data_IF_382114551226
#
_entry.id   IF_382114551226
#
_cell.length_a   1.000
_cell.length_b   1.000
_cell.length_c   1.000
_cell.angle_alpha   90.00
_cell.angle_beta   90.00
_cell.angle_gamma   90.00
#
_symmetry.space_group_name_H-M   'P 1'
#
loop_
_entity.id
_entity.type
_entity.pdbx_description
1 polymer ?
#
# COMPACT_ATOMS: atom_id res chain seq x y z
N UNK A 1 -25.04 12.90 10.49
CA UNK A 1 -25.70 12.63 8.81
C UNK A 1 -24.85 12.26 7.97
N UNK A 2 -25.41 11.23 7.29
CA UNK A 2 -24.66 10.55 6.47
C UNK A 2 -24.45 11.59 5.30
N UNK A 3 -23.35 11.96 4.67
CA UNK A 3 -23.05 12.52 3.16
C UNK A 3 -24.11 11.80 1.87
N UNK A 4 -24.49 12.94 1.02
CA UNK A 4 -26.06 12.64 0.33
C UNK A 4 -25.21 11.96 -1.12
N UNK A 5 -24.23 11.89 -0.87
CA UNK A 5 -22.98 10.83 -1.60
C UNK A 5 -22.07 9.94 -1.08
N UNK A 6 -21.88 9.38 -2.07
CA UNK A 6 -20.18 7.89 -1.18
C UNK A 6 -19.02 8.81 -1.04
N UNK A 7 -18.60 9.15 -0.04
CA UNK A 7 -17.07 9.21 0.30
C UNK A 7 -16.33 8.45 0.09
N UNK A 8 -15.14 8.56 -0.79
CA UNK A 8 -14.77 7.77 -1.03
C UNK A 8 -12.98 8.12 -0.49
N UNK A 9 -12.03 7.52 -0.12
CA UNK A 9 -10.74 7.83 0.30
C UNK A 9 -9.91 7.35 -1.11
N UNK A 10 -8.71 7.84 -1.19
CA UNK A 10 -7.55 7.48 -2.27
C UNK A 10 -6.42 7.38 -1.89
N UNK A 11 -5.79 7.88 -0.61
CA UNK A 11 -4.45 7.30 0.26
C UNK A 11 -4.69 7.20 1.52
N UNK A 12 -4.77 5.78 1.23
CA UNK A 12 -5.00 5.28 2.94
C UNK A 12 -4.10 4.21 2.74
N UNK A 13 -2.88 4.21 4.06
CA UNK A 13 -2.14 3.59 4.00
C UNK A 13 -2.11 2.23 4.92
N UNK A 14 -1.86 1.31 4.99
CA UNK A 14 -1.24 -0.10 5.15
C UNK A 14 0.58 -0.48 5.37
N UNK A 15 0.66 -0.58 6.72
CA UNK A 15 2.31 -1.63 6.74
C UNK A 15 2.22 -2.71 7.13
N UNK A 16 2.61 -3.37 5.62
CA UNK A 16 2.78 -4.56 5.58
C UNK A 16 4.20 -5.74 6.72
N UNK A 17 3.75 -6.72 6.75
CA UNK A 17 4.82 -7.17 7.72
C UNK A 17 6.13 -7.40 7.00
N UNK A 18 6.21 -8.03 5.46
CA UNK A 18 7.17 -7.77 4.32
C UNK A 18 8.12 -6.64 4.80
N UNK A 19 7.38 -5.36 4.99
CA UNK A 19 8.39 -4.28 4.63
C UNK A 19 8.85 -4.18 6.07
N UNK A 20 8.33 -4.00 7.21
CA UNK A 20 8.74 -4.27 8.63
C UNK A 20 10.09 -4.89 8.34
N UNK A 21 10.00 -6.60 8.18
CA UNK A 21 10.86 -7.65 8.06
C UNK A 21 11.92 -6.82 7.33
N UNK A 22 11.82 -6.54 5.73
CA UNK A 22 13.13 -6.06 5.18
C UNK A 22 13.65 -5.14 5.55
N UNK A 23 13.11 -3.96 6.23
CA UNK A 23 13.80 -3.15 7.13
C UNK A 23 14.93 -3.78 7.81
N UNK A 24 14.39 -4.43 9.16
CA UNK A 24 15.71 -4.93 9.86
C UNK A 24 16.56 -6.07 9.42
N UNK A 25 16.39 -6.52 8.07
CA UNK A 25 17.33 -7.63 7.38
C UNK A 25 18.48 -6.41 7.00
N UNK A 26 17.77 -5.06 6.73
CA UNK A 26 18.76 -3.87 6.08
C UNK A 26 19.29 -3.01 7.38
N UNK A 27 19.34 -3.60 8.80
CA UNK A 27 19.61 -3.02 9.73
C UNK A 27 19.09 -2.03 10.30
N UNK A 28 17.62 -1.59 9.58
CA UNK A 28 16.92 -0.20 9.88
C UNK A 28 15.92 -0.77 10.70
N UNK A 29 15.03 0.37 10.63
CA UNK A 29 13.38 0.19 10.96
C UNK A 29 12.63 1.32 9.96
N UNK A 30 11.22 0.40 9.61
CA UNK A 30 10.62 1.12 8.54
C UNK A 30 9.97 2.63 9.73
N UNK A 31 9.88 3.80 9.07
CA UNK A 31 9.28 4.73 9.31
C UNK A 31 7.82 4.43 10.17
N UNK A 32 7.54 3.88 9.99
CA UNK A 32 6.11 3.84 10.41
C UNK A 32 5.85 2.56 11.29
N UNK A 33 7.00 1.56 11.83
CA UNK A 33 7.56 0.77 12.66
C UNK A 33 7.76 1.58 14.01
N UNK A 34 7.15 2.48 14.60
CA UNK A 34 7.29 2.98 15.49
C UNK A 34 6.47 2.45 16.75
N UNK A 35 7.05 1.63 17.52
CA UNK A 35 6.52 0.92 18.82
C UNK A 35 5.99 1.72 19.71
N UNK A 36 6.23 3.28 19.80
CA UNK A 36 5.50 3.99 20.63
C UNK A 36 4.07 4.74 19.91
N UNK A 37 4.08 4.61 19.06
CA UNK A 37 2.96 5.56 17.73
C UNK A 37 1.96 4.88 17.91
N UNK A 38 0.48 5.56 18.18
CA UNK A 38 -0.66 5.59 18.22
C UNK A 38 -1.36 4.73 17.02
N UNK A 39 -0.59 5.32 15.58
CA UNK A 39 -0.90 4.71 14.64
C UNK A 39 -0.51 3.84 13.96
N UNK A 40 0.74 2.75 14.52
CA UNK A 40 1.13 1.67 14.02
C UNK A 40 0.03 0.59 14.02
N UNK A 41 -0.80 0.66 14.89
CA UNK A 41 -1.78 -0.35 15.48
C UNK A 41 -2.79 -0.06 13.96
N UNK A 42 -3.29 1.01 13.36
CA UNK A 42 -3.90 1.43 12.61
C UNK A 42 -3.76 1.04 11.46
N UNK A 43 -2.30 1.23 10.93
CA UNK A 43 -1.37 0.83 9.42
C UNK A 43 -1.22 -0.77 9.55
N UNK A 44 -1.46 -1.58 10.81
CA UNK A 44 -1.04 -2.67 10.45
C UNK A 44 -2.54 -3.57 10.36
N UNK A 45 -3.40 -2.82 10.77
CA UNK A 45 -5.38 -3.27 10.74
C UNK A 45 -6.09 -2.85 9.47
N UNK A 46 -6.12 -3.70 8.70
CA UNK A 46 -6.81 -3.70 7.31
C UNK A 46 -8.40 -4.63 7.57
N UNK A 47 -8.89 -4.87 8.78
CA UNK A 47 -9.75 -5.26 9.14
C UNK A 47 -10.58 -4.67 10.22
N UNK A 48 -11.29 -4.91 11.16
CA UNK A 48 -12.27 -4.75 12.35
C UNK A 48 -11.96 -3.38 12.33
N UNK A 49 -11.01 -2.80 13.18
CA UNK A 49 -11.34 -1.74 13.67
C UNK A 49 -11.00 -0.73 12.05
N UNK A 50 -10.48 -0.83 11.13
CA UNK A 50 -10.52 0.21 10.08
C UNK A 50 -11.63 0.21 9.67
N UNK A 51 -12.54 -0.96 9.33
CA UNK A 51 -14.43 -0.84 8.90
C UNK A 51 -14.82 -0.26 9.98
N UNK A 52 -14.89 -0.69 11.01
CA UNK A 52 -15.57 0.53 12.04
C UNK A 52 -15.40 1.69 11.68
N UNK A 53 -14.42 2.14 11.74
CA UNK A 53 -14.37 3.84 11.74
C UNK A 53 -14.29 4.21 10.40
N UNK A 54 -14.52 3.29 9.04
CA UNK A 54 -15.18 3.85 8.10
C UNK A 54 -16.61 4.09 8.25
N UNK A 55 -17.31 3.06 8.89
CA UNK A 55 -18.38 3.19 9.36
C UNK A 55 -19.39 4.24 10.02
N UNK A 56 -18.32 4.47 11.10
CA UNK A 56 -18.44 5.65 12.19
C UNK A 56 -18.10 7.25 11.70
N UNK A 57 -17.50 7.22 10.33
CA UNK A 57 -17.37 8.53 9.67
C UNK A 57 -18.19 8.49 8.38
N UNK A 58 -18.44 7.56 7.39
CA UNK A 58 -19.66 7.41 6.72
C UNK A 58 -18.87 7.38 5.28
N UNK A 59 -17.57 6.72 5.46
CA UNK A 59 -16.52 6.15 4.27
C UNK A 59 -16.96 5.44 3.65
N UNK A 60 -17.40 5.28 2.57
CA UNK A 60 -18.16 4.20 1.89
C UNK A 60 -16.71 3.10 1.11
N UNK A 61 -15.84 3.64 0.67
CA UNK A 61 -14.46 3.14 -0.09
C UNK A 61 -13.37 3.88 0.24
N UNK A 62 -12.48 2.62 0.96
CA UNK A 62 -11.20 3.37 0.90
C UNK A 62 -10.06 2.83 -0.22
N UNK A 63 -9.66 3.65 -0.72
CA UNK A 63 -8.45 2.71 -1.55
C UNK A 63 -7.19 2.81 -1.35
N UNK A 64 -7.05 1.45 -0.85
CA UNK A 64 -5.54 1.46 0.27
C UNK A 64 -4.50 1.30 -0.40
N UNK A 65 -3.14 1.84 -0.14
CA UNK A 65 -1.95 1.70 -0.91
C UNK A 65 -1.17 0.82 0.42
N UNK A 66 0.33 0.30 0.38
CA UNK A 66 1.13 0.14 1.53
C UNK A 66 1.78 1.63 1.58
N UNK A 67 2.32 1.86 3.01
CA UNK A 67 2.72 2.83 3.59
C UNK A 67 3.89 3.54 2.76
N UNK A 68 4.98 4.57 2.75
CA UNK A 68 5.99 4.87 2.23
C UNK A 68 7.31 4.30 2.48
N UNK A 69 8.30 3.54 1.71
CA UNK A 69 9.20 3.52 2.14
C UNK A 69 10.17 4.31 1.59
N UNK A 70 11.74 4.41 2.69
CA UNK A 70 12.77 4.71 2.28
C UNK A 70 13.72 4.08 1.35
N UNK A 71 13.67 2.28 1.92
CA UNK A 71 14.66 1.97 1.02
C UNK A 71 13.88 1.16 -0.03
N UNK A 72 14.44 0.98 -1.15
CA UNK A 72 14.24 0.52 -2.34
C UNK A 72 13.48 -1.21 -2.37
N UNK A 73 12.68 -1.40 -2.54
CA UNK A 73 12.61 -2.78 -2.35
C UNK A 73 12.82 -4.05 -3.26
N UNK A 74 13.65 -4.75 -2.60
CA UNK A 74 13.87 -5.96 -4.34
C UNK A 74 12.34 -6.86 -4.04
N UNK A 75 12.82 -7.77 -5.47
CA UNK A 75 10.91 -8.21 -5.86
C UNK A 75 10.24 -9.04 -4.83
N UNK A 76 10.90 -9.83 -4.24
CA UNK A 76 10.73 -10.86 -3.40
C UNK A 76 9.70 -10.36 -2.44
N UNK A 77 10.42 -9.12 -1.97
CA UNK A 77 9.52 -8.51 -0.68
C UNK A 77 7.90 -7.35 -1.39
N UNK A 78 8.39 -7.28 -2.19
CA UNK A 78 7.22 -6.22 -3.08
C UNK A 78 6.11 -7.41 -3.58
N UNK A 79 6.21 -8.31 -4.32
CA UNK A 79 5.41 -9.66 -4.38
C UNK A 79 4.46 -10.04 -2.96
N UNK A 80 5.63 -10.44 -1.61
CA UNK A 80 4.87 -10.19 -0.61
C UNK A 80 4.41 -9.36 -0.04
N UNK A 81 4.12 -8.01 -0.17
CA UNK A 81 3.77 -7.03 -0.11
C UNK A 81 2.08 -6.95 -0.76
N UNK A 82 2.18 -7.22 -1.97
CA UNK A 82 1.12 -7.00 -2.56
C UNK A 82 -0.06 -8.17 -2.39
N UNK A 83 0.94 -9.59 -2.02
CA UNK A 83 -0.14 -10.80 -1.62
C UNK A 83 -0.89 -10.59 -0.26
N UNK A 84 -0.35 -9.64 0.90
CA UNK A 84 -0.82 -9.45 2.19
C UNK A 84 -1.77 -8.01 1.63
N UNK A 85 -1.64 -7.08 0.97
CA UNK A 85 -2.75 -6.01 0.76
C UNK A 85 -3.80 -6.71 0.11
N UNK A 86 -3.53 -7.81 -0.84
CA UNK A 86 -4.67 -8.32 -1.83
C UNK A 86 -5.49 -9.72 -0.88
N UNK A 87 -4.56 -10.19 0.04
CA UNK A 87 -5.66 -10.81 0.46
C UNK A 87 -6.58 -9.99 1.75
N UNK A 88 -5.98 -9.31 2.36
CA UNK A 88 -6.92 -8.40 3.27
C UNK A 88 -8.01 -7.81 1.88
N UNK A 89 -8.17 -7.30 0.55
CA UNK A 89 -8.77 -6.50 -0.14
C UNK A 89 -10.42 -7.64 -0.60
N UNK A 90 -9.60 -8.72 -0.73
CA UNK A 90 -10.93 -10.35 -1.40
C UNK A 90 -11.81 -10.31 -0.19
N UNK A 91 -11.20 -10.11 0.95
CA UNK A 91 -11.88 -10.22 2.14
C UNK A 91 -12.75 -8.87 2.25
N UNK A 92 -12.77 -7.99 1.85
CA UNK A 92 -13.78 -6.95 2.02
C UNK A 92 -13.55 -5.81 0.68
N UNK A 93 -14.34 -6.78 -0.38
CA UNK A 93 -13.98 -6.27 -1.89
C UNK A 93 -15.02 -5.15 -1.73
N UNK A 94 -16.22 -4.76 -1.10
CA UNK A 94 -17.51 -3.77 -0.92
C UNK A 94 -16.57 -2.13 -0.39
N UNK A 95 -15.65 -2.88 0.35
CA UNK A 95 -15.30 -1.06 1.10
C UNK A 95 -13.50 -1.24 0.57
N UNK A 96 -13.26 -1.88 0.09
CA UNK A 96 -11.71 -1.88 0.01
C UNK A 96 -11.38 -1.94 -1.82
N UNK A 97 -10.55 -0.93 -1.86
CA UNK A 97 -9.74 -0.80 -3.00
C UNK A 97 -8.49 -0.96 -2.94
N UNK A 98 -7.31 -1.43 -3.97
CA UNK A 98 -6.19 -0.93 -3.77
C UNK A 98 -5.47 -0.34 -5.04
N UNK A 99 -3.90 -0.03 -4.59
CA UNK A 99 -2.96 0.59 -5.39
C UNK A 99 -1.76 -0.22 -5.21
N UNK A 100 -0.97 -0.81 -6.24
CA UNK A 100 -0.26 -1.23 -6.31
C UNK A 100 0.81 -0.89 -6.14
N UNK A 101 1.75 -1.65 -4.71
CA UNK A 101 3.20 -1.91 -4.64
C UNK A 101 4.08 -1.96 -5.69
N UNK A 102 4.63 -0.85 -6.02
CA UNK A 102 5.94 -2.20 -7.65
C UNK A 102 7.40 -1.46 -7.13
N UNK A 103 8.23 -2.21 -7.11
CA UNK A 103 9.79 -2.71 -7.77
C UNK A 103 10.32 -1.79 -8.04
N UNK A 104 9.93 -0.29 -8.03
CA UNK A 104 10.55 0.55 -8.83
C UNK A 104 12.11 0.37 -9.14
N UNK A 105 13.35 -0.32 -8.26
CA UNK A 105 14.63 -1.02 -8.70
C UNK A 105 14.78 -1.24 -10.01
N UNK A 106 12.91 -1.91 -10.06
CA UNK A 106 13.42 -2.98 -11.50
C UNK A 106 12.19 -2.70 -12.46
N UNK A 107 12.41 -1.43 -12.94
CA UNK A 107 11.71 -0.57 -13.77
C UNK A 107 10.40 -1.65 -14.81
N UNK A 108 11.03 -2.73 -15.67
CA UNK A 108 10.40 -3.31 -16.62
C UNK A 108 9.49 -4.25 -15.53
N UNK A 109 10.07 -4.91 -14.36
CA UNK A 109 9.19 -5.50 -13.65
C UNK A 109 8.30 -4.54 -12.96
N UNK A 110 8.38 -3.35 -12.79
CA UNK A 110 7.19 -2.50 -11.97
C UNK A 110 6.22 -2.20 -13.14
N UNK A 111 6.60 -2.16 -14.39
CA UNK A 111 5.54 -1.75 -15.82
C UNK A 111 4.85 -3.34 -15.44
N UNK A 112 5.34 -4.38 -15.49
CA UNK A 112 4.94 -5.85 -15.77
C UNK A 112 3.68 -6.05 -14.87
N UNK A 113 4.13 -5.95 -13.94
CA UNK A 113 3.17 -5.36 -12.41
C UNK A 113 2.20 -4.65 -12.22
N UNK A 114 2.06 -3.47 -12.83
CA UNK A 114 1.17 -2.59 -12.82
C UNK A 114 0.19 -3.66 -13.85
N UNK A 115 0.88 -3.67 -15.01
CA UNK A 115 -0.08 -3.82 -16.05
C UNK A 115 -0.88 -5.18 -15.76
N UNK A 116 -0.37 -6.43 -14.78
CA UNK A 116 -0.62 -7.27 -14.26
C UNK A 116 -1.98 -6.78 -13.50
N UNK A 117 -2.04 -5.73 -12.76
CA UNK A 117 -2.51 -5.30 -11.51
C UNK A 117 -3.63 -4.60 -11.97
N UNK A 118 -3.88 -3.97 -13.19
CA UNK A 118 -4.35 -3.20 -13.51
C UNK A 118 -5.88 -3.64 -14.20
N UNK A 119 -5.03 -4.95 -15.59
CA UNK A 119 -5.74 -5.04 -16.33
C UNK A 119 -6.42 -6.73 -16.19
N UNK A 120 -6.03 -7.63 -14.94
CA UNK A 120 -5.86 -8.75 -14.72
C UNK A 120 -6.71 -8.87 -12.77
N UNK A 121 -6.02 -7.73 -12.17
CA UNK A 121 -7.14 -8.03 -10.89
C UNK A 121 -7.68 -6.58 -10.50
N UNK A 122 -8.37 -5.62 -11.49
CA UNK A 122 -8.54 -4.61 -11.57
C UNK A 122 -8.27 -3.77 -10.80
N UNK A 123 -6.93 -3.49 -10.04
CA UNK A 123 -6.17 -2.40 -9.29
C UNK A 123 -6.71 -0.90 -10.11
N UNK A 124 -6.65 -0.03 -8.79
CA UNK A 124 -7.12 1.58 -9.42
C UNK A 124 -6.37 1.99 -9.82
N UNK A 125 -4.76 1.11 -9.69
CA UNK A 125 -3.56 2.02 -10.32
C UNK A 125 -2.40 1.45 -9.61
N UNK A 126 -1.26 2.70 -9.05
CA UNK A 126 -0.33 2.51 -8.48
C UNK A 126 -0.19 3.80 -7.15
N UNK A 127 0.43 3.94 -6.14
CA UNK A 127 1.03 4.51 -5.39
C UNK A 127 2.66 4.46 -5.34
N UNK A 128 3.41 5.09 -5.66
CA UNK A 128 4.80 4.85 -5.62
C UNK A 128 5.49 5.79 -4.97
N UNK A 129 6.96 5.54 -4.09
CA UNK A 129 7.46 6.71 -3.29
C UNK A 129 7.43 7.75 -4.28
N UNK A 130 8.40 8.65 -3.06
CA UNK A 130 8.58 9.82 -4.22
C UNK A 130 10.09 9.72 -4.99
N UNK A 131 11.19 8.96 -4.62
CA UNK A 131 12.25 8.64 -5.31
C UNK A 131 12.30 7.26 -5.35
N UNK A 132 13.00 6.17 -6.11
CA UNK A 132 13.80 5.08 -6.09
C UNK A 132 15.47 5.18 -6.25
N UNK A 133 16.45 4.80 -5.74
CA UNK A 133 17.41 5.09 -5.16
C UNK A 133 18.25 6.42 -5.55
N UNK A 134 17.61 7.74 -5.03
CA UNK A 134 17.55 9.25 -5.42
C UNK A 134 18.08 9.75 -6.65
N UNK A 135 17.25 8.72 -7.62
CA UNK A 135 16.56 9.18 -8.94
C UNK A 135 14.77 9.16 -9.19
N UNK A 136 14.82 10.61 -9.50
CA UNK A 136 13.25 11.14 -10.00
C UNK A 136 13.02 10.05 -11.29
N UNK A 137 11.54 10.11 -11.48
CA UNK A 137 11.15 9.23 -12.63
C UNK A 137 10.84 9.75 -14.32
N UNK A 138 11.70 10.81 -14.31
CA UNK A 138 11.84 11.59 -15.37
C UNK A 138 13.05 11.31 -15.83
N UNK A 139 13.89 10.31 -15.00
CA UNK A 139 15.11 9.98 -15.32
C UNK A 139 15.46 8.50 -16.44
N UNK A 140 15.48 8.97 -17.53
CA UNK A 140 15.57 7.72 -18.53
C UNK A 140 15.91 6.38 -18.86
N UNK A 141 16.12 6.38 -17.19
CA UNK A 141 15.99 4.53 -16.66
C UNK A 141 15.01 4.08 -16.03
N UNK A 142 13.71 4.91 -15.88
CA UNK A 142 12.36 4.83 -15.64
C UNK A 142 11.29 4.07 -16.74
#
# INVERSE_FOLDING_TARGET
MAFPYPLITLEEHFLAKPAQDFYKANDTTHPDDNRGSPITPKLLDVGKTRLDSMKDSHVSIQVISHASNLLPLDLATSEKIYNELHDHIISHPKQFRELATLPMKYPEDASKKLHRCVKKLQFLGALIDNNCEERFYDDPCF
#
